data_IF_413487008127
#
_entry.id   IF_413487008127
#
_cell.length_a   1.000
_cell.length_b   1.000
_cell.length_c   1.000
_cell.angle_alpha   90.00
_cell.angle_beta   90.00
_cell.angle_gamma   90.00
#
_symmetry.space_group_name_H-M   'P 1'
#
loop_
_entity.id
_entity.type
_entity.pdbx_description
1 polymer ?
#
# COMPACT_ATOMS: atom_id res chain seq x y z
N UNK A 1 -17.58 -24.83 9.27
CA UNK A 1 -18.15 -24.21 7.93
C UNK A 1 -20.02 -23.68 8.33
N UNK A 2 -20.53 -23.06 7.56
CA UNK A 2 -21.90 -21.91 8.00
C UNK A 2 -22.59 -22.94 7.49
N UNK A 3 -23.46 -23.41 8.15
CA UNK A 3 -25.19 -24.12 7.57
C UNK A 3 -25.89 -23.84 6.80
N UNK A 4 -26.27 -22.49 7.24
CA UNK A 4 -26.71 -21.58 6.68
C UNK A 4 -26.30 -21.43 5.27
N UNK A 5 -27.65 -21.53 3.69
CA UNK A 5 -27.07 -21.48 2.37
C UNK A 5 -26.56 -19.70 2.26
N UNK A 6 -27.19 -18.76 2.63
CA UNK A 6 -27.04 -17.39 2.56
C UNK A 6 -25.12 -16.97 3.56
N UNK A 7 -24.82 -17.54 4.19
CA UNK A 7 -23.84 -17.65 4.92
C UNK A 7 -22.48 -18.19 4.34
N UNK A 8 -23.01 -19.57 3.75
CA UNK A 8 -22.20 -20.30 2.77
C UNK A 8 -21.51 -19.49 1.58
N UNK A 9 -22.51 -18.74 1.29
CA UNK A 9 -22.38 -17.99 -0.02
C UNK A 9 -21.19 -16.68 0.07
N UNK A 10 -21.76 -16.26 1.37
CA UNK A 10 -21.09 -14.69 2.09
C UNK A 10 -19.38 -15.19 2.25
N UNK A 11 -19.05 -16.09 2.75
CA UNK A 11 -17.44 -16.75 3.10
C UNK A 11 -16.72 -17.14 1.61
N UNK A 12 -17.49 -17.62 0.26
CA UNK A 12 -17.13 -17.59 -0.63
C UNK A 12 -16.86 -16.40 -1.31
N UNK A 13 -17.66 -15.11 -1.50
CA UNK A 13 -17.57 -13.68 -1.99
C UNK A 13 -16.56 -13.34 -0.99
N UNK A 14 -16.85 -13.51 0.09
CA UNK A 14 -15.69 -12.75 1.33
C UNK A 14 -13.94 -13.41 1.00
N UNK A 15 -14.16 -14.42 0.97
CA UNK A 15 -12.67 -15.17 0.46
C UNK A 15 -11.80 -14.40 -0.64
N UNK A 16 -12.75 -14.46 -2.05
CA UNK A 16 -12.35 -14.12 -2.88
C UNK A 16 -11.77 -12.51 -2.97
N UNK A 17 -12.76 -11.70 -2.14
CA UNK A 17 -12.65 -9.84 -1.98
C UNK A 17 -10.95 -10.21 -1.14
N UNK A 18 -10.81 -10.67 0.15
CA UNK A 18 -9.84 -11.13 0.95
C UNK A 18 -8.47 -11.16 0.24
N UNK A 19 -8.58 -11.93 -0.67
CA UNK A 19 -7.02 -12.45 -1.69
C UNK A 19 -7.03 -11.30 -2.38
N UNK A 20 -7.92 -10.64 -3.32
CA UNK A 20 -7.25 -9.58 -4.17
C UNK A 20 -6.77 -8.43 -3.08
N UNK A 21 -7.18 -7.94 -1.78
CA UNK A 21 -6.74 -7.13 -0.57
C UNK A 21 -5.74 -7.24 -0.42
N UNK A 22 -5.51 -8.57 -0.15
CA UNK A 22 -4.20 -8.92 0.47
C UNK A 22 -2.70 -8.80 -0.51
N UNK A 23 -3.35 -9.30 -1.80
CA UNK A 23 -2.24 -8.74 -2.87
C UNK A 23 -2.25 -7.57 -2.79
N UNK A 24 -2.87 -6.69 -2.82
CA UNK A 24 -2.20 -5.41 -3.66
C UNK A 24 -2.12 -4.57 -1.67
N UNK A 25 -2.22 -5.39 -0.88
CA UNK A 25 -1.55 -4.43 0.61
C UNK A 25 -0.21 -4.99 0.45
N UNK A 26 -0.10 -6.42 -0.10
CA UNK A 26 1.37 -6.83 -0.12
C UNK A 26 2.41 -5.92 -1.37
N UNK A 27 1.90 -5.68 -2.62
CA UNK A 27 2.62 -4.78 -3.41
C UNK A 27 2.77 -3.18 -2.71
N UNK A 28 1.70 -2.85 -2.35
CA UNK A 28 2.05 -1.46 -1.59
C UNK A 28 3.07 -1.41 -0.51
N UNK A 29 3.12 -2.26 0.26
CA UNK A 29 4.30 -2.80 1.35
C UNK A 29 5.72 -2.88 0.37
N UNK A 30 5.68 -3.65 -0.25
CA UNK A 30 7.26 -3.78 -1.21
C UNK A 30 7.29 -2.20 -1.88
N UNK A 31 6.65 -1.67 -2.63
CA UNK A 31 6.57 -0.39 -2.84
C UNK A 31 7.40 0.25 -1.73
N UNK A 32 6.30 0.62 -0.77
CA UNK A 32 7.20 1.72 1.09
C UNK A 32 8.40 1.01 1.03
N UNK A 33 8.99 -0.12 0.75
CA UNK A 33 10.27 -0.72 1.38
C UNK A 33 11.16 -0.26 0.26
N UNK A 34 10.52 -0.32 -1.16
CA UNK A 34 11.52 0.02 -2.55
C UNK A 34 12.18 1.22 -2.05
N UNK A 35 11.14 2.51 -1.85
CA UNK A 35 11.60 3.96 -1.59
C UNK A 35 12.72 3.83 0.01
N UNK A 36 12.42 2.60 0.84
CA UNK A 36 13.28 3.08 2.21
C UNK A 36 14.64 2.68 2.06
N UNK A 37 14.49 1.39 0.96
CA UNK A 37 15.92 1.17 0.56
C UNK A 37 16.52 1.94 -0.13
N UNK A 38 16.33 2.95 -1.20
CA UNK A 38 16.90 3.56 -1.87
C UNK A 38 17.50 5.16 -0.67
N UNK A 39 16.33 5.25 0.05
CA UNK A 39 16.33 6.16 1.29
C UNK A 39 18.08 5.49 2.03
N UNK A 40 17.69 4.46 2.39
CA UNK A 40 19.24 3.55 3.21
C UNK A 40 20.77 3.47 2.07
N UNK A 41 20.68 3.66 0.66
CA UNK A 41 21.57 3.82 0.25
C UNK A 41 21.95 4.92 -0.67
N UNK A 42 21.17 6.48 -0.51
CA UNK A 42 21.64 7.55 -0.32
C UNK A 42 21.37 7.95 -1.97
N UNK A 43 21.03 7.48 -2.56
CA UNK A 43 20.26 7.45 -4.08
C UNK A 43 18.99 8.19 -3.95
N UNK A 44 19.13 9.42 -4.23
CA UNK A 44 18.23 10.95 -4.10
C UNK A 44 17.39 10.80 -5.56
N UNK A 45 17.56 10.13 -6.59
CA UNK A 45 17.24 10.59 -8.14
C UNK A 45 16.28 8.88 -7.72
N UNK A 46 17.03 7.85 -7.44
CA UNK A 46 16.10 6.61 -7.30
C UNK A 46 15.27 6.92 -6.11
N UNK A 47 15.19 7.22 -4.91
CA UNK A 47 14.34 7.10 -4.01
C UNK A 47 13.19 8.15 -4.50
N UNK A 48 13.28 9.19 -5.26
CA UNK A 48 12.21 10.32 -5.78
C UNK A 48 11.12 9.32 -6.84
N UNK A 49 12.07 8.57 -7.37
CA UNK A 49 11.48 8.08 -8.73
C UNK A 49 10.45 6.79 -8.09
N UNK A 50 11.18 5.79 -7.01
CA UNK A 50 10.21 4.89 -6.35
C UNK A 50 8.53 5.50 -5.81
N UNK A 51 9.38 7.05 -4.81
CA UNK A 51 8.62 7.89 -4.52
C UNK A 51 7.20 7.85 -5.40
N UNK A 52 7.40 8.17 -6.34
CA UNK A 52 6.02 8.58 -7.49
C UNK A 52 5.25 7.42 -7.58
N UNK A 53 5.86 6.50 -7.64
CA UNK A 53 5.24 5.05 -8.07
C UNK A 53 4.70 4.67 -6.63
N UNK A 54 5.02 4.78 -5.44
CA UNK A 54 4.46 4.45 -3.94
C UNK A 54 3.11 5.36 -4.08
N UNK A 55 3.50 6.39 -4.18
CA UNK A 55 2.68 8.11 -4.17
C UNK A 55 1.30 7.36 -4.89
N UNK A 56 1.21 7.21 -6.49
CA UNK A 56 0.47 6.35 -7.00
C UNK A 56 -0.26 5.33 -6.43
N UNK A 57 0.54 4.56 -5.93
CA UNK A 57 -0.33 3.29 -5.35
C UNK A 57 -0.69 3.44 -4.07
N UNK A 58 -0.46 4.02 -3.12
CA UNK A 58 -1.24 4.79 -1.94
C UNK A 58 -2.36 5.91 -2.27
N UNK A 59 -2.38 6.22 -3.51
CA UNK A 59 -3.63 7.19 -3.63
C UNK A 59 -4.80 5.63 -4.53
N UNK A 60 -4.48 5.00 -5.36
CA UNK A 60 -5.07 4.06 -5.53
C UNK A 60 -5.92 2.85 -4.47
N UNK A 61 -4.97 3.17 -3.51
CA UNK A 61 -5.74 2.26 -2.54
C UNK A 61 -6.54 3.06 -1.87
N UNK A 62 -6.81 4.00 -1.66
CA UNK A 62 -7.32 5.15 -0.88
C UNK A 62 -8.81 4.98 -1.77
N UNK A 63 -9.00 5.01 -3.34
CA UNK A 63 -9.83 5.27 -3.84
C UNK A 63 -10.10 3.98 -4.22
N UNK A 64 -9.75 2.39 -4.57
CA UNK A 64 -10.27 1.59 -3.82
C UNK A 64 -10.66 1.04 -2.59
N UNK A 65 -10.78 1.86 -1.09
CA UNK A 65 -10.99 2.05 -0.45
C UNK A 65 -10.72 0.77 0.97
N UNK A 66 -9.39 0.78 0.11
CA UNK A 66 -8.45 -0.44 1.09
C UNK A 66 -7.36 0.00 2.35
N UNK A 67 -7.34 1.55 2.34
CA UNK A 67 -6.73 2.09 3.11
C UNK A 67 -7.35 3.36 3.50
N UNK A 68 -7.46 3.93 4.74
CA UNK A 68 -8.57 5.52 4.75
C UNK A 68 -7.33 6.70 4.45
N UNK A 69 -7.62 7.77 3.78
CA UNK A 69 -7.21 9.34 3.21
C UNK A 69 -5.91 9.43 4.49
N UNK A 70 -6.55 9.31 5.57
CA UNK A 70 -5.39 9.69 7.06
C UNK A 70 -3.97 8.79 6.72
N UNK A 71 -4.52 7.56 6.20
CA UNK A 71 -2.61 6.43 5.97
C UNK A 71 -2.30 6.79 5.32
N UNK A 72 -2.62 7.24 4.34
CA UNK A 72 -2.00 7.63 2.52
C UNK A 72 -1.03 8.84 3.51
N UNK A 73 -1.77 9.96 3.62
CA UNK A 73 -1.05 11.21 4.02
C UNK A 73 -0.03 11.18 4.89
N UNK A 74 -0.43 10.18 6.42
CA UNK A 74 0.95 9.84 6.73
C UNK A 74 1.64 8.77 6.56
N UNK A 75 1.52 8.34 5.33
CA UNK A 75 2.92 7.41 4.84
C UNK A 75 3.77 8.45 3.71
N UNK A 76 2.61 9.16 3.08
CA UNK A 76 3.73 10.15 1.91
C UNK A 76 4.14 11.31 2.57
N UNK A 77 3.95 11.71 3.86
CA UNK A 77 4.63 12.84 4.71
C UNK A 77 6.09 11.89 5.22
N UNK A 78 5.53 10.38 5.44
CA UNK A 78 6.91 10.51 5.93
C UNK A 78 7.92 10.01 5.27
N UNK A 79 7.53 9.32 3.99
CA UNK A 79 8.06 9.04 2.54
C UNK A 79 9.05 10.17 2.43
N UNK A 80 8.17 11.33 2.43
CA UNK A 80 9.00 12.66 1.84
C UNK A 80 9.82 13.25 2.82
N UNK A 81 9.55 12.91 4.10
CA UNK A 81 10.83 13.45 5.33
C UNK A 81 12.20 12.63 5.02
N UNK A 82 11.75 11.49 4.85
CA UNK A 82 12.91 10.30 4.68
C UNK A 82 13.57 11.09 3.48
N UNK A 83 13.28 11.03 2.11
CA UNK A 83 13.57 11.92 1.21
C UNK A 83 14.65 13.17 1.39
N UNK A 84 13.90 14.43 1.91
CA UNK A 84 14.13 15.13 2.13
C UNK A 84 15.62 15.36 3.18
N UNK A 85 15.87 14.34 4.14
CA UNK A 85 16.56 14.08 5.09
C UNK A 85 17.85 13.68 4.45
N UNK A 86 17.78 13.00 3.47
CA UNK A 86 19.48 12.58 2.75
C UNK A 86 20.09 13.75 1.35
N UNK A 87 18.78 14.67 1.86
CA UNK A 87 18.96 15.99 0.40
C UNK A 87 20.26 17.15 1.18
#
# INVERSE_FOLDING_TARGET
MPQIKSQKKRVKTNNKAHKLVVSKKSALKSSIKAVLAAVDAKDKEAAVAAYNDCSSKLDKAVAKGIHHKNYASRQKARLAKAINEIA
#
